data_IF_663914029536
#
_entry.id   IF_663914029536
#
_cell.length_a   1.000
_cell.length_b   1.000
_cell.length_c   1.000
_cell.angle_alpha   90.00
_cell.angle_beta   90.00
_cell.angle_gamma   90.00
#
_symmetry.space_group_name_H-M   'P 1'
#
loop_
_entity.id
_entity.type
_entity.pdbx_description
1 polymer ?
#
# COMPACT_ATOMS: atom_id res chain seq x y z
N UNK A 1 -71.02 -36.65 0.60
CA UNK A 1 -70.59 -36.96 2.35
C UNK A 1 -68.99 -36.56 1.70
N UNK A 2 -68.09 -35.34 2.95
CA UNK A 2 -66.73 -35.09 2.91
C UNK A 2 -66.01 -35.28 1.75
N UNK A 3 -64.82 -34.33 1.66
CA UNK A 3 -64.44 -33.11 2.79
C UNK A 3 -63.42 -32.65 1.65
N UNK A 4 -63.33 -31.34 2.38
CA UNK A 4 -62.20 -29.97 1.69
C UNK A 4 -60.85 -30.23 2.21
N UNK A 5 -59.77 -29.93 0.70
CA UNK A 5 -58.50 -29.17 1.65
C UNK A 5 -58.15 -28.36 0.40
N UNK A 6 -57.92 -26.71 0.15
CA UNK A 6 -57.62 -25.81 0.85
C UNK A 6 -56.43 -26.20 0.60
N UNK A 7 -54.90 -25.34 0.63
CA UNK A 7 -54.95 -23.86 0.06
C UNK A 7 -53.70 -23.62 -0.41
N UNK A 8 -53.14 -22.35 -1.01
CA UNK A 8 -52.32 -21.18 -0.58
C UNK A 8 -51.06 -21.65 -1.82
N UNK A 9 -50.97 -19.93 -1.99
CA UNK A 9 -49.31 -19.64 -2.80
C UNK A 9 -48.91 -19.78 -1.35
N UNK A 10 -47.10 -19.65 -2.46
CA UNK A 10 -46.07 -18.58 -1.47
C UNK A 10 -45.96 -17.53 -2.11
N UNK A 11 -46.32 -16.53 -1.40
CA UNK A 11 -46.48 -15.11 -1.02
C UNK A 11 -44.33 -15.30 -1.30
N UNK A 12 -43.37 -14.01 -1.62
CA UNK A 12 -42.77 -13.35 -1.71
C UNK A 12 -42.49 -12.93 -0.33
N UNK A 13 -41.62 -13.20 0.44
CA UNK A 13 -40.77 -12.69 1.35
C UNK A 13 -39.72 -12.12 1.16
N UNK A 14 -39.86 -10.52 0.88
CA UNK A 14 -38.59 -9.67 1.04
C UNK A 14 -37.93 -9.26 2.61
N UNK A 15 -37.29 -10.14 2.97
CA UNK A 15 -36.69 -10.15 4.15
C UNK A 15 -35.21 -8.95 3.82
N UNK A 16 -35.21 -7.96 5.03
CA UNK A 16 -34.71 -6.88 5.43
C UNK A 16 -33.62 -7.17 5.86
N UNK A 17 -32.50 -7.31 5.69
CA UNK A 17 -31.22 -7.93 6.60
C UNK A 17 -30.81 -6.46 7.32
N UNK A 18 -31.38 -6.49 8.78
CA UNK A 18 -30.98 -5.46 9.61
C UNK A 18 -29.15 -6.49 9.98
N UNK A 19 -28.32 -5.54 9.33
CA UNK A 19 -26.77 -5.78 9.84
C UNK A 19 -26.70 -5.35 11.39
N UNK A 20 -26.67 -6.02 12.32
CA UNK A 20 -26.36 -5.83 13.85
C UNK A 20 -24.73 -5.80 13.93
N UNK A 21 -24.32 -4.76 13.82
CA UNK A 21 -23.36 -4.76 13.99
C UNK A 21 -22.20 -5.32 15.61
N UNK A 22 -21.99 -6.67 15.58
CA UNK A 22 -21.57 -7.14 17.04
C UNK A 22 -19.63 -7.33 16.18
N UNK A 23 -18.98 -7.83 17.43
CA UNK A 23 -17.77 -7.47 17.59
C UNK A 23 -16.75 -8.71 16.53
N UNK A 24 -17.31 -9.31 15.84
CA UNK A 24 -16.88 -10.48 15.17
C UNK A 24 -15.73 -9.97 13.92
N UNK A 25 -15.89 -8.46 13.33
CA UNK A 25 -15.19 -8.28 11.86
C UNK A 25 -13.39 -8.09 12.11
N UNK A 26 -12.66 -8.83 13.31
CA UNK A 26 -11.46 -8.88 13.18
C UNK A 26 -11.01 -10.10 12.44
N UNK A 27 -11.77 -11.51 12.50
CA UNK A 27 -11.25 -12.78 11.66
C UNK A 27 -11.26 -12.49 9.87
N UNK A 28 -12.17 -11.81 9.46
CA UNK A 28 -12.43 -11.75 8.03
C UNK A 28 -11.37 -11.02 6.81
N UNK A 29 -10.48 -10.32 7.76
CA UNK A 29 -9.67 -9.30 6.83
C UNK A 29 -8.26 -10.22 6.54
N UNK A 30 -7.53 -11.60 7.57
CA UNK A 30 -7.01 -12.43 6.52
C UNK A 30 -7.46 -13.29 5.34
N UNK A 31 -9.03 -14.06 5.08
CA UNK A 31 -8.85 -14.08 3.79
C UNK A 31 -9.35 -13.48 2.37
N UNK A 32 -8.97 -12.21 2.46
CA UNK A 32 -9.18 -11.43 1.10
C UNK A 32 -7.36 -11.40 0.86
N UNK A 33 -6.44 -12.02 1.61
CA UNK A 33 -4.84 -11.93 1.12
C UNK A 33 -4.41 -13.08 0.69
N UNK A 34 -5.15 -14.16 -0.07
CA UNK A 34 -4.08 -15.31 -0.59
C UNK A 34 -3.97 -14.63 -2.25
N UNK A 35 -4.63 -13.95 -2.92
CA UNK A 35 -4.34 -13.90 -4.01
C UNK A 35 -3.49 -12.48 -4.29
N UNK A 36 -2.73 -11.95 -3.76
CA UNK A 36 -1.54 -11.32 -3.54
C UNK A 36 -0.57 -11.84 -3.88
N UNK A 37 -0.29 -12.80 -4.36
CA UNK A 37 0.64 -13.16 -5.56
C UNK A 37 2.17 -13.48 -4.25
N UNK A 38 2.00 -14.16 -3.25
CA UNK A 38 2.80 -14.47 -2.77
C UNK A 38 3.30 -16.22 -3.23
N UNK A 39 4.56 -16.04 -4.22
CA UNK A 39 4.85 -17.66 -4.34
C UNK A 39 6.24 -17.11 -3.75
N UNK A 40 6.57 -18.33 -3.08
CA UNK A 40 8.04 -18.66 -2.15
C UNK A 40 9.34 -18.51 -2.77
N UNK A 41 9.51 -17.83 -4.30
CA UNK A 41 10.49 -17.49 -5.00
C UNK A 41 10.58 -16.20 -5.05
N UNK A 42 9.75 -15.03 -5.17
CA UNK A 42 9.47 -13.99 -5.37
C UNK A 42 10.38 -13.13 -4.24
N UNK A 43 11.64 -12.79 -5.17
CA UNK A 43 12.59 -11.53 -4.57
C UNK A 43 12.13 -10.20 -4.33
N UNK A 44 11.11 -9.94 -4.76
CA UNK A 44 9.98 -8.62 -4.47
C UNK A 44 9.07 -8.90 -5.03
N UNK A 45 8.07 -7.99 -4.05
CA UNK A 45 6.56 -7.82 -5.01
C UNK A 45 6.09 -6.79 -5.58
N UNK A 46 5.23 -6.19 -6.38
CA UNK A 46 4.65 -5.33 -7.18
C UNK A 46 2.83 -5.47 -6.67
N UNK A 47 2.79 -3.90 -7.46
CA UNK A 47 1.28 -3.99 -7.16
C UNK A 47 0.87 -5.07 -8.29
N UNK A 48 -0.59 -5.33 -8.10
CA UNK A 48 -1.06 -6.23 -8.84
C UNK A 48 -1.31 -4.94 -10.37
N UNK A 49 -2.04 -4.12 -10.10
CA UNK A 49 -2.11 -3.47 -11.34
C UNK A 49 -1.13 -3.44 -12.64
N UNK A 50 0.12 -3.45 -11.74
CA UNK A 50 0.95 -3.33 -12.72
C UNK A 50 2.13 -4.73 -13.03
N UNK A 51 1.02 -5.86 -12.72
CA UNK A 51 2.27 -6.97 -12.88
C UNK A 51 2.22 -7.91 -14.44
N UNK A 52 1.23 -7.64 -14.99
CA UNK A 52 1.32 -7.80 -16.12
C UNK A 52 2.19 -7.50 -16.94
N UNK A 53 2.32 -6.35 -16.83
CA UNK A 53 3.95 -5.63 -17.38
C UNK A 53 5.12 -5.94 -17.12
N UNK A 54 5.26 -5.72 -15.55
CA UNK A 54 6.71 -6.39 -15.11
C UNK A 54 6.70 -7.92 -15.10
N UNK A 55 5.60 -9.01 -15.38
CA UNK A 55 6.21 -10.13 -16.00
C UNK A 55 6.50 -10.11 -16.64
N UNK A 56 6.66 -9.29 -18.12
CA UNK A 56 7.90 -9.42 -19.44
C UNK A 56 9.28 -8.77 -19.26
N UNK A 57 9.62 -8.49 -17.81
CA UNK A 57 10.75 -7.62 -17.31
C UNK A 57 11.36 -8.92 -16.47
N UNK A 58 12.97 -8.66 -16.66
CA UNK A 58 13.62 -10.05 -16.16
C UNK A 58 13.91 -8.87 -14.12
N UNK A 59 13.93 -9.86 -13.69
CA UNK A 59 14.72 -9.42 -12.23
C UNK A 59 15.69 -8.39 -12.13
N UNK A 60 16.59 -8.53 -12.92
CA UNK A 60 17.58 -8.11 -13.22
C UNK A 60 17.38 -6.20 -13.67
N UNK A 61 16.14 -6.37 -14.78
CA UNK A 61 15.75 -5.07 -14.82
C UNK A 61 15.31 -4.27 -13.91
N UNK A 62 14.30 -4.72 -12.97
CA UNK A 62 13.50 -4.49 -12.38
C UNK A 62 14.42 -4.00 -11.21
N UNK A 63 15.39 -4.75 -10.39
CA UNK A 63 16.48 -4.74 -9.32
C UNK A 63 17.68 -4.02 -9.28
N UNK A 64 18.13 -3.91 -10.41
CA UNK A 64 19.56 -3.68 -10.79
C UNK A 64 19.55 -2.86 -12.03
N UNK A 65 18.56 -2.34 -12.84
CA UNK A 65 18.72 -1.74 -13.90
C UNK A 65 17.88 -0.16 -13.93
N UNK A 66 16.78 -0.86 -12.24
CA UNK A 66 15.64 -0.26 -12.01
C UNK A 66 14.64 0.48 -12.67
N UNK A 67 14.64 -0.52 -14.54
CA UNK A 67 14.21 -0.14 -15.60
C UNK A 67 12.88 -1.22 -15.52
N UNK A 68 11.76 -1.21 -16.32
CA UNK A 68 11.05 -2.70 -17.19
C UNK A 68 10.26 -1.39 -18.38
N UNK A 69 10.82 -1.73 -19.32
CA UNK A 69 10.20 -1.24 -20.40
C UNK A 69 10.22 0.33 -20.27
N UNK A 70 9.09 1.56 -20.28
CA UNK A 70 9.49 2.46 -19.85
C UNK A 70 9.05 2.96 -18.56
N UNK A 71 8.82 2.21 -17.81
CA UNK A 71 8.85 2.01 -16.25
C UNK A 71 9.88 2.51 -15.41
N UNK A 72 10.20 3.53 -14.66
CA UNK A 72 11.12 3.51 -13.55
C UNK A 72 11.12 2.45 -13.20
N UNK A 73 11.97 2.15 -12.02
CA UNK A 73 11.35 1.59 -10.62
C UNK A 73 12.34 2.39 -9.00
N UNK A 74 11.59 2.60 -8.14
CA UNK A 74 11.86 2.66 -6.86
C UNK A 74 11.52 1.81 -6.22
N UNK A 75 12.73 1.21 -5.88
CA UNK A 75 12.86 0.08 -4.66
C UNK A 75 12.75 0.28 -3.03
N UNK A 76 11.73 -0.18 -2.37
CA UNK A 76 11.78 -0.19 -1.05
C UNK A 76 12.09 -1.54 -0.04
N UNK A 77 12.93 -1.34 0.84
CA UNK A 77 13.10 -2.85 1.54
C UNK A 77 12.22 -3.07 2.45
N UNK A 78 11.50 -3.82 2.89
CA UNK A 78 10.97 -4.48 4.05
C UNK A 78 11.97 -5.11 5.15
N UNK A 79 12.96 -5.53 4.94
CA UNK A 79 14.28 -5.57 6.17
C UNK A 79 14.58 -3.79 6.31
N UNK A 80 14.08 -2.90 5.89
CA UNK A 80 14.56 -1.91 6.17
C UNK A 80 13.77 -1.11 6.76
N UNK A 81 12.00 -1.44 6.19
CA UNK A 81 11.54 -0.25 6.21
C UNK A 81 10.09 -1.16 5.96
N UNK A 82 9.72 -2.36 7.36
CA UNK A 82 8.35 -3.20 6.94
C UNK A 82 7.10 -2.33 7.92
N UNK A 83 6.67 -1.39 8.07
CA UNK A 83 5.86 -0.59 8.27
C UNK A 83 5.48 0.25 6.83
N UNK A 84 6.66 0.87 6.47
CA UNK A 84 6.32 1.38 5.07
C UNK A 84 5.80 0.74 3.96
N UNK A 85 6.23 -0.09 3.88
CA UNK A 85 5.91 -1.39 3.14
C UNK A 85 4.83 -2.19 2.64
N UNK A 86 4.58 -2.01 4.11
CA UNK A 86 2.93 -2.58 4.70
C UNK A 86 2.02 -1.71 4.19
N UNK A 87 2.32 -0.26 4.48
CA UNK A 87 1.06 0.86 4.14
C UNK A 87 0.96 0.93 2.28
N UNK A 88 2.27 0.48 1.94
CA UNK A 88 2.15 0.67 0.04
C UNK A 88 1.56 -0.52 -0.17
N UNK A 89 1.61 -1.92 0.31
CA UNK A 89 1.01 -3.17 -0.24
C UNK A 89 -0.37 -3.00 0.15
N UNK A 90 -0.66 -2.61 0.96
CA UNK A 90 -2.36 -2.15 1.60
C UNK A 90 -2.99 -1.19 0.77
N UNK A 91 -2.22 -0.30 0.44
CA UNK A 91 -2.74 0.94 -0.78
C UNK A 91 -2.92 0.11 -2.19
N UNK A 92 -2.23 -1.33 -2.54
CA UNK A 92 -2.21 -1.81 -3.72
C UNK A 92 -3.65 -2.57 -3.51
N UNK A 93 -3.86 -3.10 -2.65
CA UNK A 93 -4.76 -4.12 -2.28
C UNK A 93 -6.42 -2.78 -2.36
N UNK A 94 -6.20 -1.94 -2.05
CA UNK A 94 -7.26 -0.73 -2.04
C UNK A 94 -7.30 -0.40 -3.59
N UNK A 95 -6.57 -0.53 -4.12
CA UNK A 95 -6.70 0.16 -6.14
C UNK A 95 -5.90 1.35 -5.72
N UNK A 96 -5.21 1.50 -5.38
CA UNK A 96 -4.35 3.45 -5.02
C UNK A 96 -3.61 3.17 -6.62
N UNK A 97 -3.43 4.35 -7.23
CA UNK A 97 -2.79 3.69 -8.39
C UNK A 97 -1.46 3.10 -7.82
N UNK A 98 -0.92 2.56 -8.91
CA UNK A 98 0.27 1.66 -9.12
C UNK A 98 0.97 2.37 -9.98
N UNK A 99 0.81 2.87 -10.82
CA UNK A 99 1.89 3.68 -11.25
C UNK A 99 1.92 5.45 -10.85
N UNK A 100 3.66 5.69 -10.42
CA UNK A 100 2.78 6.61 -9.86
C UNK A 100 4.07 8.26 -10.78
N UNK A 101 3.46 9.47 -10.69
CA UNK A 101 4.43 10.21 -11.34
C UNK A 101 5.28 11.31 -10.85
N UNK A 102 6.46 11.18 -11.04
CA UNK A 102 7.71 12.27 -10.59
C UNK A 102 6.57 14.00 -10.22
N UNK A 103 6.24 13.98 -9.62
CA UNK A 103 5.89 15.89 -9.46
C UNK A 103 6.88 16.61 -9.54
N UNK A 104 6.77 18.18 -9.44
CA UNK A 104 7.39 19.58 -9.62
C UNK A 104 7.88 19.33 -8.24
N UNK A 105 9.43 19.70 -7.96
CA UNK A 105 10.18 19.92 -6.59
C UNK A 105 9.50 20.90 -5.95
N UNK A 106 9.45 21.11 -4.82
CA UNK A 106 8.41 21.51 -3.72
C UNK A 106 7.36 21.60 -3.18
N UNK A 107 6.32 20.82 -3.87
CA UNK A 107 4.92 20.82 -3.54
C UNK A 107 5.08 19.51 -2.91
N UNK A 108 5.85 18.95 -2.10
CA UNK A 108 5.67 17.54 -1.34
C UNK A 108 5.14 18.42 -0.08
N UNK A 109 5.49 18.99 0.66
CA UNK A 109 5.30 19.52 1.94
C UNK A 109 3.90 20.32 1.95
N UNK A 110 3.17 20.65 0.65
CA UNK A 110 2.08 21.27 1.14
C UNK A 110 0.97 19.70 0.75
N UNK A 111 1.76 18.93 -0.22
CA UNK A 111 0.71 17.62 -0.28
C UNK A 111 0.09 16.68 0.92
N UNK A 112 1.53 16.56 1.81
CA UNK A 112 1.66 15.91 3.36
C UNK A 112 0.87 16.81 3.89
N UNK A 113 0.74 18.27 3.82
CA UNK A 113 -0.06 18.68 4.40
C UNK A 113 -1.64 18.62 4.23
N UNK A 114 -2.05 18.13 3.21
CA UNK A 114 -3.43 17.59 3.28
C UNK A 114 -3.87 16.12 3.40
N UNK A 115 -2.89 15.73 4.10
CA UNK A 115 -3.47 13.66 4.53
C UNK A 115 -2.44 13.63 5.53
N UNK A 116 -1.33 14.36 5.65
CA UNK A 116 -0.48 14.05 7.11
C UNK A 116 -0.24 15.37 7.75
N UNK A 117 -1.04 16.38 7.85
CA UNK A 117 -1.43 17.71 8.17
C UNK A 117 -2.00 17.26 9.91
N UNK A 118 -1.59 18.34 10.97
CA UNK A 118 -1.64 17.65 12.21
C UNK A 118 -3.22 18.12 12.58
N UNK A 119 -3.89 18.75 11.62
CA UNK A 119 -5.55 19.05 11.87
C UNK A 119 -6.32 17.55 11.37
N UNK A 120 -5.30 16.71 10.59
CA UNK A 120 -5.78 15.62 10.03
C UNK A 120 -5.58 13.96 10.27
N UNK A 121 -4.37 13.73 10.95
CA UNK A 121 -3.59 13.31 11.28
C UNK A 121 -3.41 13.27 12.43
N UNK A 122 -3.74 12.38 13.62
CA UNK A 122 -2.99 12.16 15.11
C UNK A 122 -2.30 10.82 15.27
N UNK A 123 -1.05 11.13 15.80
CA UNK A 123 0.09 10.06 16.00
C UNK A 123 -0.78 9.33 17.22
N UNK A 124 -1.01 8.33 17.18
CA UNK A 124 -0.86 7.32 18.59
C UNK A 124 0.68 7.03 19.79
N UNK A 125 1.32 7.05 18.61
CA UNK A 125 2.70 6.85 19.73
C UNK A 125 3.00 8.54 19.37
N UNK A 126 4.46 7.65 20.53
CA UNK A 126 5.07 9.18 20.55
C UNK A 126 6.69 9.42 19.59
N UNK A 127 7.15 7.83 19.17
CA UNK A 127 7.55 7.77 18.23
C UNK A 127 7.15 7.52 16.59
N UNK A 128 6.06 7.53 16.57
CA UNK A 128 4.63 7.70 15.67
C UNK A 128 5.01 8.89 14.04
N UNK A 129 4.81 8.44 12.91
CA UNK A 129 4.46 9.29 12.30
C UNK A 129 3.27 9.07 10.91
N UNK A 130 3.39 10.05 10.62
CA UNK A 130 2.12 9.79 9.40
C UNK A 130 2.67 8.83 8.06
N UNK A 131 2.53 8.51 7.38
CA UNK A 131 3.35 7.53 6.33
C UNK A 131 1.88 7.88 4.89
N UNK A 132 2.63 8.22 3.81
CA UNK A 132 1.09 8.26 2.64
C UNK A 132 1.69 7.53 1.45
N UNK A 133 0.69 6.56 0.78
CA UNK A 133 1.29 6.21 -0.48
C UNK A 133 -0.04 6.43 -0.93
N UNK A 134 -0.20 7.07 -2.37
CA UNK A 134 0.80 7.49 -3.19
C UNK A 134 1.91 8.72 -2.50
N UNK A 135 2.93 8.70 -2.77
CA UNK A 135 3.89 9.84 -2.32
C UNK A 135 3.75 11.44 -2.25
N UNK A 136 4.22 12.29 -1.78
CA UNK A 136 3.74 13.37 -1.68
C UNK A 136 4.67 13.70 -2.56
N UNK A 137 5.48 13.31 -3.23
CA UNK A 137 7.04 13.59 -4.50
C UNK A 137 6.15 13.14 -5.75
N UNK A 138 4.89 12.42 -5.67
CA UNK A 138 4.27 11.94 -6.97
C UNK A 138 3.07 13.07 -7.19
N UNK A 139 2.62 13.01 -8.48
CA UNK A 139 1.42 13.76 -8.75
C UNK A 139 0.10 13.23 -7.85
N UNK A 140 0.24 12.13 -8.03
CA UNK A 140 -0.93 11.41 -7.34
C UNK A 140 -1.22 11.74 -5.47
N UNK A 141 0.08 12.12 -5.43
CA UNK A 141 -0.24 12.19 -3.84
C UNK A 141 -0.81 13.65 -3.11
N UNK A 142 -0.98 13.72 -1.79
CA UNK A 142 -1.93 15.04 -1.94
C UNK A 142 -3.28 14.96 -1.91
N UNK A 143 -3.73 13.38 -2.51
CA UNK A 143 -5.44 13.51 -2.90
C UNK A 143 -6.13 12.64 -2.48
N UNK A 144 -6.67 12.90 -1.67
CA UNK A 144 -7.51 11.40 -0.67
C UNK A 144 -8.06 10.15 -1.58
N UNK A 145 -8.34 10.78 -2.56
CA UNK A 145 -9.29 9.49 -3.47
C UNK A 145 -7.68 8.65 -4.06
N UNK A 146 -6.62 8.91 -3.69
CA UNK A 146 -5.24 8.32 -4.08
C UNK A 146 -4.24 8.32 -3.50
N UNK A 147 -4.47 8.30 -2.29
CA UNK A 147 -3.41 8.40 -1.10
C UNK A 147 -4.07 7.61 0.51
N UNK A 148 -3.76 6.61 0.75
CA UNK A 148 -3.59 5.60 1.85
C UNK A 148 -2.84 6.57 2.78
N UNK A 149 -2.86 6.32 3.91
CA UNK A 149 -2.37 6.38 5.00
C UNK A 149 -2.03 5.91 6.52
N UNK A 150 -0.90 5.66 6.63
CA UNK A 150 -0.84 4.89 8.10
C UNK A 150 0.37 5.15 9.12
N UNK A 151 -0.14 5.27 10.52
CA UNK A 151 0.69 5.51 11.50
C UNK A 151 2.34 4.51 11.64
N UNK A 152 3.57 5.12 11.19
CA UNK A 152 4.52 4.08 10.60
C UNK A 152 5.59 4.65 12.24
N UNK A 153 6.76 3.75 12.45
CA UNK A 153 7.97 4.52 13.15
C UNK A 153 8.53 5.56 12.37
N UNK A 154 8.44 6.48 13.25
CA UNK A 154 9.01 8.05 12.76
C UNK A 154 10.41 7.66 12.04
N UNK A 155 11.81 6.50 12.35
CA UNK A 155 12.75 6.67 11.70
C UNK A 155 12.51 5.64 10.43
N UNK A 156 11.66 5.31 10.09
CA UNK A 156 11.08 4.38 8.75
C UNK A 156 10.72 5.74 7.68
N UNK A 157 9.68 6.72 8.40
CA UNK A 157 9.60 7.69 7.67
C UNK A 157 10.85 8.89 7.43
N UNK A 158 11.57 8.61 7.85
CA UNK A 158 12.90 9.32 7.90
C UNK A 158 13.85 8.69 6.65
N UNK A 159 13.76 7.10 6.72
CA UNK A 159 14.40 6.48 5.64
C UNK A 159 13.98 6.15 4.54
N UNK A 160 12.38 6.71 4.24
CA UNK A 160 11.98 6.43 3.06
C UNK A 160 12.16 7.87 2.65
N UNK A 161 11.93 9.10 2.62
CA UNK A 161 12.51 10.12 2.59
C UNK A 161 14.04 10.63 2.05
N UNK A 162 14.85 9.27 2.26
CA UNK A 162 16.06 9.37 2.14
C UNK A 162 16.27 8.15 1.10
N UNK A 163 15.58 7.49 1.24
CA UNK A 163 16.09 5.93 -0.21
C UNK A 163 15.06 6.29 -1.64
N UNK A 164 13.92 7.00 -1.37
CA UNK A 164 13.16 8.23 -2.44
C UNK A 164 14.12 8.70 -3.08
N UNK A 165 14.49 9.76 -2.45
CA UNK A 165 15.99 11.03 -2.88
C UNK A 165 16.78 9.95 -4.42
N UNK A 166 17.36 9.09 -3.39
CA UNK A 166 18.93 7.71 -3.66
C UNK A 166 17.99 7.19 -4.84
N UNK A 167 16.71 6.57 -4.81
CA UNK A 167 16.04 6.00 -5.83
C UNK A 167 16.11 6.29 -7.24
N UNK A 168 15.16 7.94 -7.38
CA UNK A 168 14.98 8.68 -7.97
C UNK A 168 16.53 9.21 -8.82
N UNK A 169 17.34 9.62 -7.82
CA UNK A 169 18.88 9.85 -9.03
C UNK A 169 19.20 8.16 -9.66
N UNK A 170 19.44 7.55 -8.68
CA UNK A 170 19.83 5.78 -9.54
C UNK A 170 18.89 5.45 -10.61
N UNK A 171 17.95 5.95 -10.79
CA UNK A 171 16.39 5.09 -11.99
C UNK A 171 16.98 6.38 -12.87
N UNK A 172 17.17 7.77 -12.51
CA UNK A 172 17.05 8.87 -13.47
C UNK A 172 15.74 9.33 -13.54
N UNK A 173 14.97 9.51 -12.86
CA UNK A 173 13.45 9.81 -12.19
C UNK A 173 13.90 11.47 -12.31
N UNK A 174 13.07 11.63 -12.94
CA UNK A 174 12.48 13.48 -13.46
C UNK A 174 11.27 13.84 -13.06
N UNK A 175 11.07 14.82 -13.18
CA UNK A 175 9.62 15.58 -13.19
C UNK A 175 8.89 15.09 -14.39
N UNK A 176 7.86 14.51 -14.38
CA UNK A 176 7.09 13.62 -15.21
C UNK A 176 6.99 12.22 -15.37
N UNK A 177 8.01 11.76 -15.17
CA UNK A 177 8.54 10.40 -15.67
C UNK A 177 7.43 9.43 -14.32
N UNK A 178 7.28 8.39 -15.22
CA UNK A 178 6.28 7.22 -14.66
C UNK A 178 7.37 6.47 -13.95
N UNK A 179 6.91 6.05 -12.68
CA UNK A 179 7.80 5.62 -12.01
C UNK A 179 6.26 3.90 -10.88
N UNK A 180 7.53 2.62 -10.71
CA UNK A 180 6.53 1.91 -9.90
C UNK A 180 7.76 1.68 -8.75
N UNK A 181 6.46 1.09 -7.52
CA UNK A 181 7.27 0.50 -6.43
C UNK A 181 7.45 -0.80 -6.42
N UNK A 182 8.89 -1.24 -5.95
CA UNK A 182 8.98 -2.71 -5.94
C UNK A 182 9.45 -2.78 -4.95
N UNK A 183 8.69 -3.44 -3.86
CA UNK A 183 9.10 -4.11 -2.46
C UNK A 183 10.09 -5.13 -2.86
N UNK A 184 11.37 -5.00 -2.13
CA UNK A 184 12.72 -6.15 -1.78
C UNK A 184 12.23 -7.05 -0.39
N UNK A 185 12.02 -7.89 -0.20
CA UNK A 185 12.00 -8.78 0.39
C UNK A 185 11.00 -9.05 1.38
N UNK A 186 9.65 -9.31 0.48
CA UNK A 186 8.30 -9.05 0.59
C UNK A 186 7.83 -10.23 1.85
N UNK A 187 8.76 -10.92 2.39
CA UNK A 187 8.36 -11.58 3.68
C UNK A 187 8.59 -11.21 5.01
N UNK A 188 9.04 -9.91 4.94
CA UNK A 188 9.44 -9.18 5.74
C UNK A 188 8.28 -7.88 5.99
N UNK A 189 7.34 -7.77 5.41
CA UNK A 189 6.40 -6.98 5.54
C UNK A 189 6.04 -7.01 6.79
N UNK A 190 5.49 -5.88 7.67
CA UNK A 190 5.09 -5.61 9.20
C UNK A 190 3.78 -6.74 8.94
N UNK A 191 3.15 -7.74 9.71
CA UNK A 191 1.93 -8.39 9.38
C UNK A 191 0.92 -7.76 9.99
N UNK A 192 1.13 -6.64 11.10
CA UNK A 192 0.24 -5.63 11.44
C UNK A 192 0.62 -4.49 11.24
N UNK A 193 -0.59 -3.37 11.85
CA UNK A 193 -0.05 -2.16 12.05
C UNK A 193 1.21 -1.75 13.04
N UNK A 194 1.47 -0.60 13.01
CA UNK A 194 2.51 -0.23 13.83
C UNK A 194 2.08 -0.25 15.56
N UNK A 195 2.51 -0.59 16.21
CA UNK A 195 2.11 -0.82 17.92
C UNK A 195 2.69 0.21 18.88
N UNK A 196 3.99 0.80 18.00
CA UNK A 196 4.84 1.88 19.10
C UNK A 196 5.79 0.89 19.05
N UNK A 197 6.40 -0.38 18.47
CA UNK A 197 7.67 -0.53 18.67
C UNK A 197 7.69 -0.64 17.00
N UNK A 198 9.45 0.06 16.83
CA UNK A 198 10.11 -0.45 15.73
C UNK A 198 10.87 -1.85 15.50
N UNK A 199 9.94 -2.71 14.35
CA UNK A 199 10.95 -3.97 14.20
C UNK A 199 11.32 -4.16 13.72
N UNK A 200 12.18 -3.20 12.30
CA UNK A 200 12.65 -3.32 11.01
C UNK A 200 13.87 -4.67 11.79
N UNK A 201 14.55 -5.36 11.03
CA UNK A 201 15.42 -6.54 11.07
C UNK A 201 16.78 -5.59 10.96
N UNK A 202 16.89 -4.73 9.90
CA UNK A 202 18.24 -3.82 9.68
C UNK A 202 17.61 -2.31 9.96
N UNK A 203 17.96 -1.79 10.83
CA UNK A 203 17.45 -0.12 11.19
C UNK A 203 18.28 1.29 10.37
N UNK A 204 19.21 0.59 9.55
CA UNK A 204 20.04 1.34 8.57
C UNK A 204 18.73 1.96 7.89
N UNK A 205 19.22 3.45 7.46
CA UNK A 205 18.79 4.22 5.90
C UNK A 205 19.38 3.88 5.07
N UNK A 206 20.39 3.31 4.93
CA UNK A 206 21.45 2.87 4.16
C UNK A 206 20.94 2.17 2.46
N UNK A 207 21.00 2.50 1.49
CA UNK A 207 20.17 1.95 0.66
C UNK A 207 21.45 1.26 -0.64
#
# INVERSE_FOLDING_TARGET
>A
MSKTRSSVLPLLFLGAVVILVGPQFLDGVQDVLPELGGSTDTAYAVAPAVKPRTDQCTADQLLKDRLCDDLKVVKLDAVKMPYITRNIQLAWGEGKPAILHKDAPGTDQTKRGVVCGASVFTKTFPDGSCDEYAFASAVEGGQWANVRTEEVPLREQNCQGGTLRQEYRRANIAQGDAFIVVITNPDKIAASAYAGSDTAEDPSCTS
#
